data_IF_725473484943
#
_entry.id   IF_725473484943
#
_cell.length_a   1.000
_cell.length_b   1.000
_cell.length_c   1.000
_cell.angle_alpha   90.00
_cell.angle_beta   90.00
_cell.angle_gamma   90.00
#
_symmetry.space_group_name_H-M   'P 1'
#
loop_
_entity.id
_entity.type
_entity.pdbx_description
1 polymer ?
#
# COMPACT_ATOMS: atom_id res chain seq x y z
N UNK A 1 21.50 -24.25 -22.01
CA UNK A 1 22.00 -23.48 -21.21
C UNK A 1 22.53 -22.25 -21.78
N UNK A 2 22.03 -21.26 -21.58
CA UNK A 2 22.24 -19.62 -21.69
C UNK A 2 22.60 -19.08 -21.18
N UNK A 3 23.79 -18.99 -20.72
CA UNK A 3 24.38 -17.71 -19.49
C UNK A 3 23.83 -16.13 -19.82
N UNK A 4 23.54 -15.61 -18.92
CA UNK A 4 23.64 -14.21 -19.07
C UNK A 4 24.71 -13.29 -18.89
N UNK A 5 25.49 -13.01 -19.70
CA UNK A 5 26.49 -11.87 -19.35
C UNK A 5 26.38 -10.66 -19.05
N UNK A 6 26.65 -9.99 -17.44
CA UNK A 6 27.08 -9.10 -17.39
C UNK A 6 27.50 -8.05 -18.08
N UNK A 7 27.45 -6.98 -18.59
CA UNK A 7 28.75 -6.43 -19.34
C UNK A 7 27.95 -4.77 -18.14
N UNK A 8 29.67 -4.10 -18.57
CA UNK A 8 29.73 -2.68 -17.62
C UNK A 8 29.70 -1.92 -19.00
N UNK A 9 28.71 -0.93 -18.57
CA UNK A 9 28.23 0.48 -19.73
C UNK A 9 29.41 1.08 -20.27
N UNK A 10 30.18 0.98 -21.44
CA UNK A 10 30.90 1.83 -22.12
C UNK A 10 30.36 2.77 -22.40
N UNK A 11 30.29 4.38 -22.66
CA UNK A 11 29.57 5.39 -22.99
C UNK A 11 29.33 5.52 -24.23
N UNK A 12 28.56 5.82 -24.70
CA UNK A 12 28.56 6.57 -26.07
C UNK A 12 26.82 6.04 -26.69
N UNK A 13 26.10 6.57 -26.69
CA UNK A 13 24.68 6.94 -27.67
C UNK A 13 23.91 5.69 -27.00
N UNK A 14 22.56 6.69 -26.45
CA UNK A 14 21.23 6.42 -26.67
C UNK A 14 20.44 7.40 -27.67
N UNK A 15 19.78 6.80 -28.75
CA UNK A 15 18.94 7.21 -29.40
C UNK A 15 17.42 6.82 -29.15
N UNK A 16 16.83 7.71 -28.58
CA UNK A 16 15.68 7.61 -27.98
C UNK A 16 14.40 7.40 -29.07
N UNK A 17 13.90 6.06 -29.60
CA UNK A 17 12.75 5.83 -30.33
C UNK A 17 11.84 5.30 -29.87
N UNK A 18 10.39 5.46 -30.33
CA UNK A 18 9.47 4.75 -30.10
C UNK A 18 8.79 5.67 -28.63
N UNK A 19 8.31 6.43 -28.91
CA UNK A 19 6.82 7.31 -28.24
C UNK A 19 5.56 6.26 -28.76
N UNK A 20 5.33 5.41 -28.52
CA UNK A 20 3.90 4.99 -28.06
C UNK A 20 3.71 3.84 -27.19
N UNK A 21 2.48 4.25 -26.39
CA UNK A 21 2.47 3.94 -24.70
C UNK A 21 2.95 4.29 -24.02
N UNK A 22 1.94 5.11 -23.19
CA UNK A 22 2.31 6.13 -22.33
C UNK A 22 2.92 5.83 -20.63
N UNK A 23 4.23 5.28 -21.30
CA UNK A 23 5.11 4.61 -20.12
C UNK A 23 6.50 5.31 -20.25
N UNK A 24 7.40 6.42 -19.53
CA UNK A 24 8.42 7.05 -19.25
C UNK A 24 9.64 6.19 -18.94
N UNK A 25 9.54 5.37 -20.12
CA UNK A 25 10.79 4.03 -19.47
C UNK A 25 11.66 4.48 -20.75
N UNK A 26 12.98 4.33 -20.75
CA UNK A 26 14.25 4.25 -21.51
C UNK A 26 14.41 2.90 -21.49
N UNK A 27 13.99 1.91 -22.67
CA UNK A 27 14.05 0.88 -22.94
C UNK A 27 15.33 0.63 -23.85
N UNK A 28 16.31 -0.01 -23.60
CA UNK A 28 17.54 -0.65 -24.80
C UNK A 28 17.26 -1.47 -25.53
N UNK A 29 17.47 -1.54 -26.77
CA UNK A 29 16.93 -2.65 -27.58
C UNK A 29 18.34 -2.84 -28.06
N UNK A 30 18.39 -4.43 -28.45
CA UNK A 30 19.68 -4.85 -28.36
C UNK A 30 19.26 -5.63 -29.29
N UNK A 31 19.78 -6.05 -30.20
CA UNK A 31 19.60 -7.26 -31.55
C UNK A 31 20.26 -8.29 -31.11
N UNK A 32 20.34 -9.53 -30.74
CA UNK A 32 20.31 -11.03 -30.43
C UNK A 32 21.41 -11.15 -32.40
N UNK A 33 22.22 -12.37 -32.28
CA UNK A 33 22.53 -12.92 -33.49
C UNK A 33 22.23 -13.58 -34.84
N UNK A 34 20.73 -13.27 -34.64
CA UNK A 34 19.53 -13.50 -35.09
C UNK A 34 19.00 -12.47 -35.90
N UNK A 35 19.39 -11.61 -35.43
CA UNK A 35 18.43 -9.83 -35.53
C UNK A 35 16.93 -10.22 -35.18
N UNK A 36 16.62 -10.70 -33.60
CA UNK A 36 15.70 -10.66 -33.50
C UNK A 36 15.74 -9.25 -32.67
N UNK A 37 14.77 -8.35 -32.03
CA UNK A 37 14.98 -7.37 -31.14
C UNK A 37 14.69 -7.96 -29.48
N UNK A 38 15.89 -7.59 -28.27
CA UNK A 38 15.28 -8.03 -26.83
C UNK A 38 15.52 -6.60 -26.65
N UNK A 39 14.06 -6.75 -25.75
CA UNK A 39 14.16 -5.54 -24.92
C UNK A 39 14.29 -5.64 -23.44
N UNK A 40 15.91 -5.37 -23.57
CA UNK A 40 15.79 -5.22 -21.88
C UNK A 40 14.95 -4.21 -20.87
N UNK A 41 14.94 -4.84 -19.86
CA UNK A 41 14.30 -3.79 -18.86
C UNK A 41 15.39 -3.26 -18.09
N UNK A 42 15.78 -2.08 -18.12
CA UNK A 42 17.20 -1.90 -16.85
C UNK A 42 16.85 -1.61 -15.78
N UNK A 43 16.70 -2.70 -14.54
CA UNK A 43 16.87 -2.47 -13.48
C UNK A 43 17.92 -1.55 -13.03
N UNK A 44 17.89 -0.16 -12.26
CA UNK A 44 19.46 -0.01 -11.97
C UNK A 44 19.57 -0.60 -11.08
N UNK A 45 21.26 -0.98 -11.00
CA UNK A 45 21.60 -2.05 -10.09
C UNK A 45 21.98 -0.80 -8.78
N UNK A 46 21.14 -1.46 -7.52
CA UNK A 46 21.88 -0.62 -6.29
C UNK A 46 20.72 0.26 -5.82
N UNK A 47 19.57 0.46 -6.32
CA UNK A 47 18.41 0.73 -5.93
C UNK A 47 17.56 0.22 -5.16
N UNK A 48 17.20 -0.15 -3.91
CA UNK A 48 16.55 -1.33 -3.21
C UNK A 48 15.57 -0.41 -2.58
N UNK A 49 14.37 -0.75 -2.67
CA UNK A 49 13.32 -0.09 -1.92
C UNK A 49 13.26 -0.84 -0.49
N UNK A 50 12.98 0.32 0.15
CA UNK A 50 13.12 0.25 1.68
C UNK A 50 11.91 0.49 2.74
N UNK A 51 11.14 -0.17 3.53
CA UNK A 51 10.33 0.29 4.03
C UNK A 51 10.82 1.12 5.18
N UNK A 52 10.27 2.16 5.46
CA UNK A 52 10.91 3.09 7.27
C UNK A 52 9.97 2.89 7.74
N UNK A 53 10.54 3.12 9.07
CA UNK A 53 9.90 2.24 10.14
C UNK A 53 8.08 3.46 10.33
N UNK A 54 7.17 2.35 10.80
CA UNK A 54 6.37 3.88 10.96
C UNK A 54 5.04 2.63 11.84
N UNK A 55 4.28 3.29 12.59
CA UNK A 55 3.60 2.61 13.40
C UNK A 55 2.47 1.21 12.82
N UNK A 56 2.68 0.03 13.26
CA UNK A 56 2.04 -1.28 12.91
C UNK A 56 0.98 -1.08 13.72
N UNK A 57 0.24 -0.85 14.73
CA UNK A 57 -0.55 -1.16 15.64
C UNK A 57 -1.08 -0.08 15.66
N UNK A 58 -2.29 -0.31 15.45
CA UNK A 58 -3.12 1.28 15.36
C UNK A 58 -5.18 0.64 15.85
N UNK A 59 -5.08 1.48 16.94
CA UNK A 59 -6.34 1.24 17.74
C UNK A 59 -7.55 2.42 17.55
N UNK A 60 -8.51 2.37 16.70
CA UNK A 60 -9.55 3.29 16.86
C UNK A 60 -10.86 3.03 16.93
N UNK A 61 -11.79 3.91 17.26
CA UNK A 61 -13.09 3.18 17.65
C UNK A 61 -14.61 3.26 16.37
N UNK A 62 -15.37 2.57 16.19
CA UNK A 62 -15.99 2.70 15.74
C UNK A 62 -16.45 4.28 15.38
N UNK A 63 -16.56 4.89 13.89
CA UNK A 63 -16.85 6.05 13.27
C UNK A 63 -15.47 7.19 13.53
N UNK A 64 -14.32 6.63 13.73
CA UNK A 64 -13.49 7.91 13.64
C UNK A 64 -12.67 6.97 12.19
N UNK A 65 -11.70 7.91 12.19
CA UNK A 65 -10.76 7.93 10.72
C UNK A 65 -10.01 7.02 10.97
N UNK A 66 -8.99 6.06 10.19
CA UNK A 66 -7.93 5.35 10.48
C UNK A 66 -7.45 5.56 9.25
N UNK A 67 -6.04 5.95 9.55
CA UNK A 67 -4.33 6.41 9.04
C UNK A 67 -3.71 5.00 8.76
N UNK A 68 -3.44 4.38 8.00
CA UNK A 68 -2.60 3.15 8.31
C UNK A 68 -1.30 3.60 7.79
N UNK A 69 -0.49 3.71 8.10
CA UNK A 69 0.83 4.39 7.19
C UNK A 69 1.93 3.48 6.99
N UNK A 70 2.31 3.87 5.67
CA UNK A 70 3.32 2.96 5.18
C UNK A 70 4.56 4.17 4.42
N UNK A 71 5.73 3.94 4.83
CA UNK A 71 6.23 4.70 4.05
C UNK A 71 7.60 4.09 3.41
N UNK A 72 7.87 4.80 2.35
CA UNK A 72 9.08 3.33 1.34
C UNK A 72 9.83 4.43 0.45
N UNK A 73 10.96 4.48 1.08
CA UNK A 73 12.53 4.69 0.33
C UNK A 73 12.83 4.02 -0.77
N UNK A 74 13.59 4.63 -2.21
CA UNK A 74 13.65 4.22 -3.42
C UNK A 74 12.99 3.36 -4.20
N UNK A 75 11.63 4.35 -4.33
CA UNK A 75 10.58 3.19 -4.64
C UNK A 75 10.82 2.75 -6.49
N UNK A 76 11.31 4.06 -6.87
CA UNK A 76 11.48 3.94 -8.16
C UNK A 76 10.52 4.22 -9.47
N UNK A 77 10.49 3.09 -10.04
CA UNK A 77 9.45 2.80 -11.04
C UNK A 77 8.27 1.96 -10.40
N UNK A 78 8.65 1.40 -8.96
CA UNK A 78 7.83 0.42 -8.64
C UNK A 78 6.45 1.38 -7.95
N UNK A 79 4.93 0.55 -7.78
CA UNK A 79 4.22 0.61 -6.91
C UNK A 79 3.92 0.53 -5.50
N UNK A 80 3.38 1.24 -4.54
CA UNK A 80 3.28 0.70 -3.39
C UNK A 80 1.68 0.15 -3.77
N UNK A 81 1.37 -1.06 -3.24
CA UNK A 81 -0.14 -1.46 -2.89
C UNK A 81 -0.40 -2.27 -1.53
N UNK A 82 -1.84 -1.63 -1.22
CA UNK A 82 -2.61 -1.58 -0.18
C UNK A 82 -3.33 -2.96 -0.57
N UNK A 83 -3.10 -3.78 0.63
CA UNK A 83 -4.20 -5.23 0.72
C UNK A 83 -4.44 -5.59 1.85
N UNK A 84 -5.54 -6.18 2.09
CA UNK A 84 -6.08 -7.01 4.02
C UNK A 84 -4.89 -8.33 3.22
N UNK A 85 -4.18 -8.59 4.08
CA UNK A 85 -3.90 -9.77 4.57
C UNK A 85 -4.65 -10.87 4.22
N UNK A 86 -5.98 -11.47 4.83
CA UNK A 86 -6.73 -12.42 4.36
C UNK A 86 -7.22 -11.96 2.81
N UNK A 87 -6.60 -11.26 2.28
CA UNK A 87 -7.68 -10.77 0.54
C UNK A 87 -6.47 -11.58 -0.24
N UNK A 88 -6.49 -11.84 -1.24
CA UNK A 88 -5.63 -11.43 -2.91
C UNK A 88 -5.92 -10.59 -3.31
N UNK A 89 -6.98 -9.66 -3.70
CA UNK A 89 -6.93 -9.09 -4.04
C UNK A 89 -6.60 -7.52 -3.69
N UNK A 90 -5.72 -6.45 -4.15
CA UNK A 90 -5.31 -5.27 -4.20
C UNK A 90 -6.59 -4.26 -3.34
N UNK A 91 -6.48 -3.56 -2.10
CA UNK A 91 -7.36 -2.34 -2.04
C UNK A 91 -7.08 -1.22 -2.96
N UNK A 92 -5.69 -0.61 -3.21
CA UNK A 92 -5.07 0.18 -3.40
C UNK A 92 -3.66 -0.12 -4.89
N UNK A 93 -3.88 0.44 -5.08
CA UNK A 93 -2.45 0.17 -6.45
C UNK A 93 -2.25 1.70 -6.36
N UNK A 94 -0.78 2.08 -6.20
CA UNK A 94 -0.34 3.56 -5.80
C UNK A 94 -1.39 4.31 -5.74
N UNK A 95 -2.18 5.27 -5.92
CA UNK A 95 -3.05 6.20 -5.24
C UNK A 95 -4.46 5.99 -5.85
N UNK A 96 -4.50 4.47 -7.25
CA UNK A 96 -5.68 4.27 -7.43
C UNK A 96 -6.60 3.31 -6.95
N UNK A 97 -8.13 3.29 -6.02
CA UNK A 97 -8.44 2.67 -5.88
C UNK A 97 -9.06 1.22 -6.56
N UNK A 98 -9.37 -0.18 -5.71
CA UNK A 98 -10.16 -0.84 -6.86
C UNK A 98 -10.97 -1.81 -6.21
N UNK A 99 -11.47 -0.84 -4.86
CA UNK A 99 -12.44 -1.30 -4.22
C UNK A 99 -13.53 -0.07 -4.44
N UNK A 100 -14.64 -0.84 -4.10
CA UNK A 100 -16.02 0.41 -5.00
C UNK A 100 -16.07 1.15 -2.94
N UNK A 101 -15.62 0.82 -2.26
CA UNK A 101 -15.50 2.13 -0.75
C UNK A 101 -15.03 3.00 -0.91
N UNK A 102 -15.86 4.19 -1.42
CA UNK A 102 -15.90 5.80 -0.92
C UNK A 102 -14.94 5.77 -0.02
N UNK A 103 -15.52 5.19 1.22
CA UNK A 103 -14.46 5.58 2.67
C UNK A 103 -12.93 5.76 2.42
N UNK A 104 -12.40 4.69 1.54
CA UNK A 104 -11.09 4.24 1.33
C UNK A 104 -10.73 4.99 0.43
N UNK A 105 -9.41 5.76 0.59
CA UNK A 105 -8.71 6.82 -0.13
C UNK A 105 -7.13 6.06 -0.33
N UNK A 106 -6.02 6.22 -0.60
CA UNK A 106 -4.57 5.76 -1.21
C UNK A 106 -3.84 7.82 -0.75
N UNK A 107 -3.24 8.15 0.34
CA UNK A 107 -2.91 9.22 0.57
C UNK A 107 -1.32 9.31 0.15
N UNK A 108 -0.98 10.09 -0.91
CA UNK A 108 0.83 9.77 -0.99
C UNK A 108 0.91 11.47 -1.65
N UNK A 109 1.38 12.83 -0.22
CA UNK A 109 1.81 13.90 -0.46
C UNK A 109 3.01 13.97 -1.43
N UNK A 110 2.69 14.85 -2.40
CA UNK A 110 3.90 15.12 -3.28
C UNK A 110 5.61 14.95 -2.62
N UNK A 111 6.10 14.52 -3.33
CA UNK A 111 7.32 14.17 -3.02
C UNK A 111 8.05 13.44 -1.45
N UNK A 112 7.18 12.89 -1.27
CA UNK A 112 6.90 11.90 0.15
C UNK A 112 7.06 10.74 -0.31
N UNK A 113 8.01 9.80 0.83
CA UNK A 113 7.53 8.89 0.84
C UNK A 113 6.63 8.12 1.30
N UNK A 114 5.76 9.07 2.09
CA UNK A 114 4.53 8.52 2.55
C UNK A 114 3.49 7.57 1.36
N UNK A 115 2.99 6.44 1.90
CA UNK A 115 1.95 5.69 1.04
C UNK A 115 0.56 5.26 2.02
N UNK A 116 0.14 6.57 2.60
CA UNK A 116 -1.02 5.54 3.75
C UNK A 116 -1.80 5.47 2.80
N UNK A 117 -2.75 4.49 3.70
CA UNK A 117 -4.20 3.98 3.18
C UNK A 117 -5.20 5.01 4.56
N UNK A 118 -5.72 5.70 3.85
CA UNK A 118 -7.15 6.53 4.56
C UNK A 118 -8.80 5.71 4.53
N UNK A 119 -9.19 5.35 6.17
CA UNK A 119 -9.95 4.64 5.95
C UNK A 119 -11.72 5.76 7.12
N UNK A 120 -11.82 5.97 6.64
CA UNK A 120 -13.02 7.26 7.29
C UNK A 120 -14.43 6.16 7.75
N UNK A 121 -14.99 6.41 8.57
CA UNK A 121 -16.19 5.87 9.11
C UNK A 121 -15.87 4.67 9.35
N UNK A 122 -15.04 4.39 10.19
CA UNK A 122 -14.75 2.75 10.66
C UNK A 122 -15.95 1.76 11.49
N UNK A 123 -15.44 0.91 10.58
CA UNK A 123 -16.64 -0.20 10.80
C UNK A 123 -15.82 -1.06 11.84
N UNK A 124 -16.60 -2.19 12.43
CA UNK A 124 -16.28 -3.66 13.19
C UNK A 124 -15.09 -4.67 11.89
N UNK A 125 -15.49 -4.19 11.29
CA UNK A 125 -15.41 -4.87 9.94
C UNK A 125 -14.23 -4.60 8.54
N UNK A 126 -14.17 -3.63 9.38
CA UNK A 126 -12.62 -2.78 8.52
C UNK A 126 -11.24 -3.00 9.90
N UNK A 127 -11.28 -4.16 10.85
CA UNK A 127 -10.55 -4.62 11.95
C UNK A 127 -9.92 -5.95 10.85
N UNK A 128 -8.58 -5.93 11.07
CA UNK A 128 -7.78 -6.51 10.87
C UNK A 128 -6.09 -6.66 10.36
N UNK A 129 -5.61 -7.13 10.13
CA UNK A 129 -3.86 -7.06 9.15
C UNK A 129 -4.24 -6.41 8.00
N UNK A 130 -3.76 -5.43 7.29
CA UNK A 130 -3.16 -4.96 6.19
C UNK A 130 -1.90 -5.43 6.22
N UNK A 131 -1.55 -5.01 4.55
CA UNK A 131 -0.40 -5.27 4.33
C UNK A 131 0.12 -4.26 3.09
N UNK A 132 1.33 -3.41 3.65
CA UNK A 132 1.53 -2.41 2.39
C UNK A 132 2.76 -3.08 1.62
N UNK A 133 2.94 -3.24 0.18
CA UNK A 133 3.36 -4.21 -0.36
C UNK A 133 3.87 -3.24 -1.65
N UNK A 134 5.18 -3.68 -1.97
CA UNK A 134 5.90 -2.92 -3.31
C UNK A 134 5.99 -3.78 -4.46
N UNK A 135 5.71 -3.39 -5.67
CA UNK A 135 5.78 -4.21 -6.83
C UNK A 135 6.78 -4.63 -7.20
N UNK A 136 7.19 -5.86 -6.83
CA UNK A 136 8.63 -6.18 -7.51
C UNK A 136 8.79 -7.50 -8.09
N UNK A 137 9.16 -7.25 -9.46
CA UNK A 137 9.50 -9.05 -9.71
C UNK A 137 10.13 -9.68 -8.98
N UNK A 138 11.41 -9.12 -8.69
CA UNK A 138 12.75 -9.82 -7.78
C UNK A 138 11.76 -9.80 -6.12
N UNK A 139 11.42 -8.90 -5.68
CA UNK A 139 11.06 -8.95 -4.24
C UNK A 139 9.78 -8.70 -3.90
N UNK A 140 9.06 -10.03 -3.91
CA UNK A 140 8.19 -10.20 -3.62
C UNK A 140 8.10 -11.00 -1.93
N UNK A 141 8.80 -10.59 -1.46
CA UNK A 141 9.09 -10.38 0.41
C UNK A 141 8.98 -9.05 0.92
N UNK A 142 9.10 -8.35 0.27
CA UNK A 142 9.04 -6.76 0.68
C UNK A 142 7.48 -6.50 1.22
N UNK A 143 7.46 -6.86 2.29
CA UNK A 143 5.65 -6.54 3.00
C UNK A 143 5.76 -5.66 4.52
N UNK A 144 5.05 -4.50 4.57
CA UNK A 144 4.96 -3.97 6.04
C UNK A 144 3.94 -4.26 6.58
N UNK A 145 3.25 -5.24 7.58
CA UNK A 145 2.31 -5.70 8.35
C UNK A 145 1.75 -4.46 9.07
N UNK A 146 0.50 -3.86 8.82
CA UNK A 146 -0.18 -3.22 9.85
C UNK A 146 -1.36 -3.62 10.51
N UNK A 147 -1.72 -3.36 11.52
CA UNK A 147 -2.76 -4.02 12.04
C UNK A 147 -3.75 -3.14 12.85
N UNK A 148 -5.14 -2.86 12.41
CA UNK A 148 -5.98 -2.36 12.91
C UNK A 148 -6.93 -2.72 13.74
N UNK A 149 -7.22 -2.35 14.91
CA UNK A 149 -8.23 -3.11 15.78
C UNK A 149 -9.44 -1.45 15.86
N UNK A 150 -10.99 -2.02 15.63
CA UNK A 150 -11.64 -0.85 15.60
C UNK A 150 -12.81 -1.68 17.01
N UNK A 151 -12.57 -0.74 18.06
CA UNK A 151 -13.21 -0.90 19.47
C UNK A 151 -14.32 0.06 19.21
N UNK A 152 -15.61 -0.84 19.79
CA UNK A 152 -17.12 -0.27 19.76
C UNK A 152 -17.47 0.95 20.46
N UNK A 153 -17.87 1.92 20.37
CA UNK A 153 -18.10 2.85 21.50
C UNK A 153 -19.40 2.50 22.46
N UNK A 154 -19.46 1.50 23.43
CA UNK A 154 -20.38 0.75 23.98
C UNK A 154 -21.50 2.07 24.49
N UNK A 155 -22.66 2.15 23.32
CA UNK A 155 -23.46 2.76 24.39
C UNK A 155 -24.34 2.24 25.40
N UNK A 156 -23.53 2.06 26.20
CA UNK A 156 -24.46 2.24 27.96
C UNK A 156 -23.46 2.78 28.61
N UNK A 157 -24.32 4.13 29.68
CA UNK A 157 -24.00 4.63 30.53
C UNK A 157 -23.05 6.12 30.27
N UNK A 158 -23.80 7.28 29.88
CA UNK A 158 -24.22 7.90 30.05
C UNK A 158 -25.49 8.58 29.70
N UNK A 159 -26.50 7.88 30.56
CA UNK A 159 -27.60 8.39 30.50
C UNK A 159 -26.99 9.76 31.38
N UNK A 160 -27.33 10.93 30.96
CA UNK A 160 -27.41 12.51 31.93
C UNK A 160 -28.35 11.85 32.69
N UNK A 161 -28.35 11.60 34.19
CA UNK A 161 -29.09 11.43 35.47
C UNK A 161 -28.55 13.05 35.90
N UNK A 162 -28.81 14.36 35.12
CA UNK A 162 -29.28 15.42 36.31
C UNK A 162 -30.94 15.43 36.72
N UNK A 163 -31.16 15.05 37.56
CA UNK A 163 -32.55 15.09 38.56
C UNK A 163 -33.43 13.73 38.57
N UNK A 164 -32.94 13.04 39.88
CA UNK A 164 -33.12 11.62 40.61
C UNK A 164 -34.62 12.05 40.44
N UNK A 165 -34.98 10.24 40.52
CA UNK A 165 -36.22 9.51 41.17
C UNK A 165 -36.09 8.43 41.11
N UNK A 166 -36.14 7.72 42.54
CA UNK A 166 -35.97 6.09 42.45
C UNK A 166 -37.30 5.64 41.71
N UNK A 167 -37.52 4.65 41.58
CA UNK A 167 -38.23 3.70 41.16
C UNK A 167 -37.36 2.15 40.60
N UNK A 168 -37.64 1.06 41.00
CA UNK A 168 -38.33 0.03 41.29
C UNK A 168 -37.87 -1.18 41.84
N UNK A 169 -37.50 -2.78 42.63
CA UNK A 169 -36.59 -3.74 42.99
C UNK A 169 -37.21 -4.65 41.52
N UNK A 170 -36.48 -5.30 40.97
CA UNK A 170 -37.02 -6.74 40.67
C UNK A 170 -37.26 -7.86 41.29
N UNK A 171 -38.82 -8.28 41.35
CA UNK A 171 -39.21 -9.33 41.82
C UNK A 171 -38.79 -9.83 41.35
N UNK A 172 -37.80 -11.26 41.71
CA UNK A 172 -37.50 -12.62 40.87
C UNK A 172 -38.70 -13.66 41.71
N UNK A 173 -39.29 -14.76 40.75
CA UNK A 173 -40.11 -15.83 40.77
C UNK A 173 -39.25 -16.87 40.49
#
# INVERSE_FOLDING_TARGET
MKTVDVVPLADGGSNCIAQQLLVNVCIRVTKDSRGTDNYVQEARPGVVPRFLSTNTNLNRHRGDTAVLECAVENLGDRQVIWRKASSTSPITVGTDSFVEDARIEAEHPPGSSQWNLVIRDLRPEDAGVYECQVSSKQFRYLRHHVTLLVSGKSRFFLSDQVNGTRLDKPTFL
#
